data_IF_537800248457
#
_entry.id   IF_537800248457
#
_cell.length_a   1.000
_cell.length_b   1.000
_cell.length_c   1.000
_cell.angle_alpha   90.00
_cell.angle_beta   90.00
_cell.angle_gamma   90.00
#
_symmetry.space_group_name_H-M   'P 1'
#
loop_
_entity.id
_entity.type
_entity.pdbx_description
1 polymer ?
#
# COMPACT_ATOMS: atom_id res chain seq x y z
N UNK A 1 18.54 14.37 3.65
CA UNK A 1 17.93 15.45 2.68
C UNK A 1 16.78 16.14 2.65
N UNK A 2 16.24 16.80 3.07
CA UNK A 2 14.87 17.59 3.41
C UNK A 2 13.83 17.52 1.78
N UNK A 3 12.50 16.54 1.93
CA UNK A 3 11.84 16.71 0.82
C UNK A 3 11.22 17.82 0.15
N UNK A 4 11.80 18.87 0.84
CA UNK A 4 11.25 20.40 0.48
C UNK A 4 12.55 20.81 -0.73
N UNK A 5 13.27 20.52 -0.07
CA UNK A 5 15.29 20.79 -0.87
C UNK A 5 14.90 20.36 -1.98
N UNK A 6 14.43 19.12 -2.25
CA UNK A 6 14.02 18.00 -3.23
C UNK A 6 13.15 18.47 -4.54
N UNK A 7 12.03 18.80 -3.69
CA UNK A 7 10.80 19.73 -4.52
C UNK A 7 11.21 20.94 -5.37
N UNK A 8 12.15 21.41 -4.79
CA UNK A 8 12.63 22.88 -5.55
C UNK A 8 13.58 22.77 -6.56
N UNK A 9 14.40 21.73 -6.37
CA UNK A 9 15.27 21.24 -7.62
C UNK A 9 14.98 19.99 -8.40
N UNK A 10 13.50 19.61 -8.16
CA UNK A 10 13.21 19.19 -8.54
C UNK A 10 13.21 18.21 -10.34
N UNK A 11 12.98 19.76 -11.14
CA UNK A 11 13.08 19.61 -12.14
C UNK A 11 14.58 19.27 -12.77
N UNK A 12 15.32 19.43 -11.84
CA UNK A 12 16.85 18.98 -12.48
C UNK A 12 17.32 17.91 -11.74
N UNK A 13 16.36 17.12 -10.85
CA UNK A 13 17.25 15.71 -10.38
C UNK A 13 16.33 15.08 -11.30
N UNK A 14 14.99 15.11 -11.62
CA UNK A 14 14.03 14.28 -12.36
C UNK A 14 14.69 13.55 -13.57
N UNK A 15 15.67 13.93 -14.25
CA UNK A 15 16.45 13.02 -15.28
C UNK A 15 17.46 12.36 -14.80
N UNK A 16 18.48 12.63 -14.07
CA UNK A 16 19.28 11.80 -13.04
C UNK A 16 18.55 10.69 -12.10
N UNK A 17 17.35 11.23 -11.46
CA UNK A 17 16.53 10.08 -10.90
C UNK A 17 16.25 9.03 -11.71
N UNK A 18 15.54 9.73 -12.60
CA UNK A 18 14.96 8.62 -13.52
C UNK A 18 16.11 7.62 -14.13
N UNK A 19 16.93 7.84 -13.90
CA UNK A 19 18.21 6.94 -14.86
C UNK A 19 18.44 5.91 -13.96
N UNK A 20 18.98 6.77 -12.28
CA UNK A 20 19.18 5.89 -11.72
C UNK A 20 17.94 4.75 -11.22
N UNK A 21 17.01 5.32 -11.55
CA UNK A 21 15.61 4.30 -10.74
C UNK A 21 15.39 3.15 -11.60
N UNK A 22 15.98 3.72 -13.47
CA UNK A 22 15.58 2.37 -14.09
C UNK A 22 16.75 1.14 -14.44
N UNK A 23 17.95 1.89 -13.50
CA UNK A 23 19.29 0.88 -13.19
C UNK A 23 18.83 0.39 -12.09
N UNK A 24 18.53 0.78 -11.41
CA UNK A 24 18.23 -0.11 -9.68
C UNK A 24 17.21 -1.10 -10.20
N UNK A 25 15.97 -0.96 -11.53
CA UNK A 25 15.06 -1.96 -11.41
C UNK A 25 15.47 -2.89 -12.73
N UNK A 26 16.72 -2.50 -13.63
CA UNK A 26 17.05 -3.26 -14.58
C UNK A 26 18.37 -4.32 -14.07
N UNK A 27 18.44 -4.09 -12.89
CA UNK A 27 20.06 -4.37 -12.08
C UNK A 27 19.34 -5.37 -10.52
N UNK A 28 18.22 -4.87 -10.59
CA UNK A 28 17.41 -6.09 -9.63
C UNK A 28 18.17 -5.04 -8.24
N UNK A 29 18.64 -3.90 -8.18
CA UNK A 29 19.11 -3.10 -7.12
C UNK A 29 18.92 -2.26 -6.26
N UNK A 30 18.84 -2.66 -5.01
CA UNK A 30 18.18 -1.44 -4.22
C UNK A 30 19.22 -0.65 -3.42
N UNK A 31 19.66 0.40 -3.94
CA UNK A 31 20.75 1.29 -2.94
C UNK A 31 20.59 0.72 -1.22
N UNK A 32 21.81 0.47 -0.31
CA UNK A 32 21.28 0.85 1.31
C UNK A 32 20.95 1.60 1.52
N UNK A 33 21.42 2.79 1.31
CA UNK A 33 21.59 3.71 1.84
C UNK A 33 19.85 4.19 1.98
N UNK A 34 18.72 4.35 0.48
CA UNK A 34 17.81 4.03 0.91
C UNK A 34 16.51 3.18 1.40
N UNK A 35 17.24 2.34 1.89
CA UNK A 35 16.38 1.27 2.27
C UNK A 35 16.24 1.63 3.97
N UNK A 36 17.77 2.51 4.18
CA UNK A 36 17.75 2.68 6.12
C UNK A 36 16.73 3.23 6.43
N UNK A 37 15.96 2.85 6.82
CA UNK A 37 14.21 3.65 7.42
C UNK A 37 14.43 3.93 8.82
N UNK A 38 13.66 5.36 9.44
CA UNK A 38 13.56 5.66 10.49
C UNK A 38 12.62 4.88 11.23
N UNK A 39 12.45 4.00 11.72
CA UNK A 39 11.04 3.28 12.76
C UNK A 39 10.46 4.48 13.30
N UNK A 40 9.53 4.44 13.55
CA UNK A 40 8.46 5.38 14.87
C UNK A 40 6.99 4.35 14.98
N UNK A 41 7.31 4.00 16.56
CA UNK A 41 6.19 3.11 16.82
C UNK A 41 4.73 4.70 16.99
N UNK A 42 3.58 3.80 16.46
CA UNK A 42 2.17 4.84 16.71
C UNK A 42 1.80 3.63 17.63
N UNK A 43 0.77 4.55 18.64
CA UNK A 43 -0.12 3.73 19.40
C UNK A 43 -1.49 3.23 18.32
N UNK A 44 -1.95 1.91 18.88
CA UNK A 44 -3.21 1.72 18.21
C UNK A 44 -4.27 2.43 18.87
N UNK A 45 -4.39 2.64 19.67
CA UNK A 45 -5.68 3.29 19.82
C UNK A 45 -4.80 4.79 21.27
N UNK A 46 -5.46 5.80 20.42
CA UNK A 46 -5.15 7.26 20.84
C UNK A 46 -5.25 7.28 21.95
N UNK A 47 -6.11 6.72 22.67
CA UNK A 47 -6.69 6.75 24.65
C UNK A 47 -5.84 6.00 25.57
N UNK A 48 -4.88 5.66 25.07
CA UNK A 48 -3.99 4.34 25.98
C UNK A 48 -2.91 4.86 25.80
N UNK A 49 -2.13 5.13 26.71
CA UNK A 49 -0.43 5.01 26.82
C UNK A 49 0.16 3.47 25.85
N UNK A 50 1.30 4.33 25.03
CA UNK A 50 1.65 3.67 24.13
C UNK A 50 2.69 2.28 24.97
N UNK A 51 2.67 1.45 25.02
CA UNK A 51 3.07 0.23 25.16
C UNK A 51 3.92 -0.68 23.66
N UNK A 52 4.67 -1.63 24.13
CA UNK A 52 5.12 -2.52 22.84
C UNK A 52 3.88 -3.26 21.93
N UNK A 53 3.12 -3.63 23.05
CA UNK A 53 1.81 -4.77 22.67
C UNK A 53 0.77 -3.81 21.74
N UNK A 54 0.74 -2.26 22.28
CA UNK A 54 0.06 -1.51 21.61
C UNK A 54 0.10 -0.82 20.23
N UNK A 55 1.50 -1.01 20.13
CA UNK A 55 2.42 -0.23 19.07
C UNK A 55 2.26 -0.74 17.77
N UNK A 56 1.77 0.18 16.29
CA UNK A 56 2.28 -0.11 15.03
C UNK A 56 3.48 0.39 14.93
N UNK A 57 4.29 -0.34 14.65
CA UNK A 57 5.76 0.55 13.79
C UNK A 57 5.42 0.78 12.67
N UNK A 58 6.34 1.77 12.65
CA UNK A 58 5.68 2.33 11.03
C UNK A 58 7.81 2.73 10.53
N UNK A 59 7.99 2.26 9.40
CA UNK A 59 9.33 2.36 8.42
C UNK A 59 8.69 3.41 7.57
N UNK A 60 9.59 5.03 8.10
CA UNK A 60 9.41 5.67 7.08
C UNK A 60 10.78 6.28 6.50
N UNK A 61 10.60 5.62 5.42
CA UNK A 61 12.10 5.90 4.24
C UNK A 61 12.77 7.14 3.81
N UNK A 62 13.55 7.29 3.79
CA UNK A 62 14.13 8.74 3.12
C UNK A 62 13.24 8.68 1.43
N UNK A 63 13.06 10.17 1.74
CA UNK A 63 12.51 10.77 0.08
C UNK A 63 13.08 10.00 -0.95
N UNK A 64 13.92 9.99 -1.43
CA UNK A 64 14.38 8.81 -2.80
C UNK A 64 13.59 7.47 -2.42
N UNK A 65 14.04 6.78 -1.39
CA UNK A 65 13.80 5.71 -1.53
C UNK A 65 12.31 5.16 -1.91
N UNK A 66 10.83 6.17 -1.14
CA UNK A 66 9.43 6.07 -1.14
C UNK A 66 9.48 6.79 -2.26
N UNK A 67 9.65 7.53 -3.35
CA UNK A 67 9.87 7.74 -4.46
C UNK A 67 10.44 6.51 -5.55
N UNK A 68 11.21 5.84 -5.24
CA UNK A 68 11.41 4.74 -6.04
C UNK A 68 10.55 3.76 -6.12
N UNK A 69 9.88 3.20 -4.67
CA UNK A 69 8.97 2.55 -4.12
C UNK A 69 7.72 2.89 -5.02
N UNK A 70 7.06 4.24 -5.21
CA UNK A 70 5.89 4.82 -5.71
C UNK A 70 6.14 5.06 -7.06
N UNK A 71 6.78 4.68 -7.81
CA UNK A 71 7.40 4.67 -9.07
C UNK A 71 7.43 3.31 -9.43
N UNK A 72 7.38 2.28 -8.91
CA UNK A 72 7.43 1.18 -8.86
C UNK A 72 5.90 0.62 -8.92
N UNK A 73 5.34 1.10 -7.71
CA UNK A 73 3.92 0.71 -7.51
C UNK A 73 2.77 1.25 -8.35
N UNK A 74 3.24 2.03 -9.22
CA UNK A 74 2.58 2.37 -10.58
C UNK A 74 2.35 1.61 -11.71
N UNK A 75 3.63 1.07 -11.46
CA UNK A 75 4.03 0.34 -12.71
C UNK A 75 3.25 -0.89 -12.67
N UNK A 76 3.60 -1.62 -11.07
CA UNK A 76 2.83 -3.17 -10.84
C UNK A 76 1.30 -3.27 -10.60
N UNK A 77 0.92 -1.57 -10.47
CA UNK A 77 -0.76 -1.40 -10.15
C UNK A 77 -0.69 -1.27 -12.34
N UNK A 78 -0.34 -0.53 -12.90
CA UNK A 78 -0.75 -0.53 -14.23
C UNK A 78 -0.76 -1.86 -15.40
N UNK A 79 0.24 -2.97 -14.85
CA UNK A 79 0.56 -4.10 -15.23
C UNK A 79 -0.71 -5.07 -14.61
N UNK A 80 -0.90 -4.98 -13.26
CA UNK A 80 -1.98 -5.74 -12.48
C UNK A 80 -3.34 -5.36 -13.43
N UNK A 81 -3.38 -4.28 -13.69
CA UNK A 81 -5.02 -3.87 -14.36
C UNK A 81 -4.95 -4.13 -15.69
N UNK A 82 -4.21 -3.99 -16.41
CA UNK A 82 -3.60 -4.14 -18.06
C UNK A 82 -3.95 -6.01 -18.05
N UNK A 83 -3.25 -6.89 -17.31
CA UNK A 83 -3.37 -7.93 -17.39
C UNK A 83 -4.59 -8.85 -16.59
N UNK A 84 -5.39 -8.29 -16.00
CA UNK A 84 -6.43 -8.88 -15.22
C UNK A 84 -6.27 -9.72 -14.49
N UNK A 85 -5.04 -9.11 -13.77
CA UNK A 85 -4.36 -10.15 -12.77
C UNK A 85 -4.93 -9.98 -11.06
N UNK A 86 -6.00 -8.85 -11.18
CA UNK A 86 -6.77 -8.07 -9.87
C UNK A 86 -7.96 -9.20 -9.75
N UNK A 87 -8.39 -9.75 -8.43
CA UNK A 87 -9.24 -10.49 -8.68
C UNK A 87 -10.62 -9.59 -8.70
N UNK A 88 -11.85 -10.14 -8.66
CA UNK A 88 -13.11 -9.54 -9.34
C UNK A 88 -13.96 -8.79 -8.17
N UNK A 89 -13.27 -9.71 -7.20
CA UNK A 89 -13.88 -9.17 -5.84
C UNK A 89 -12.45 -8.58 -4.36
N UNK A 90 -11.79 -7.89 -5.38
CA UNK A 90 -10.72 -6.85 -4.36
C UNK A 90 -10.82 -5.71 -4.72
N UNK A 91 -11.34 -4.90 -3.50
CA UNK A 91 -11.64 -3.68 -3.85
C UNK A 91 -10.46 -2.85 -3.03
N UNK A 92 -9.36 -3.50 -2.32
CA UNK A 92 -8.51 -2.79 -1.16
C UNK A 92 -7.24 -2.55 -2.40
N UNK A 93 -6.69 -0.98 -2.58
CA UNK A 93 -5.19 -0.95 -3.26
C UNK A 93 -5.58 -1.20 -4.68
N UNK A 94 -6.80 -0.61 -4.99
CA UNK A 94 -7.13 -1.31 -6.42
C UNK A 94 -7.69 0.79 -7.11
N UNK A 95 -7.30 1.25 -7.88
CA UNK A 95 -7.75 2.14 -8.33
C UNK A 95 -9.30 2.26 -8.64
N UNK A 96 -10.16 3.31 -8.72
CA UNK A 96 -11.55 3.17 -8.90
C UNK A 96 -12.32 1.98 -7.92
N UNK A 97 -11.69 1.60 -7.27
CA UNK A 97 -12.37 1.01 -5.95
C UNK A 97 -12.14 1.13 -4.43
N UNK A 98 -13.33 1.37 -3.83
CA UNK A 98 -13.66 1.54 -2.33
C UNK A 98 -14.07 0.43 -1.83
N UNK A 99 -13.41 1.00 -0.11
CA UNK A 99 -14.51 0.25 0.97
C UNK A 99 -16.12 0.25 0.85
N UNK A 100 -16.46 1.75 0.14
CA UNK A 100 -17.86 1.84 -0.21
C UNK A 100 -18.45 1.16 -1.19
N UNK A 101 -17.70 0.90 -2.10
CA UNK A 101 -17.70 -0.27 -3.51
C UNK A 101 -17.47 -1.46 -2.81
N UNK A 102 -17.05 -2.53 -1.79
CA UNK A 102 -17.04 -3.51 -1.44
C UNK A 102 -17.95 -3.70 -0.60
N UNK A 103 -18.51 -2.45 0.30
CA UNK A 103 -19.72 -2.81 1.00
C UNK A 103 -20.96 -3.26 0.46
N UNK A 104 -21.56 -1.76 -0.85
CA UNK A 104 -22.27 -2.02 -1.72
C UNK A 104 -22.35 -3.39 -2.55
N UNK A 105 -21.16 -4.39 -3.16
CA UNK A 105 -21.41 -5.50 -3.55
C UNK A 105 -21.57 -6.81 -2.83
N UNK A 106 -20.78 -6.48 -1.59
CA UNK A 106 -21.41 -7.39 -0.76
C UNK A 106 -23.05 -7.41 -0.40
N UNK A 107 -23.37 -6.17 0.10
CA UNK A 107 -25.19 -6.38 1.22
C UNK A 107 -26.05 -6.64 -0.34
N UNK A 108 -25.43 -6.09 -1.94
CA UNK A 108 -26.12 -6.74 -3.17
C UNK A 108 -26.49 -7.89 -3.22
N UNK A 109 -25.16 -8.53 -3.13
CA UNK A 109 -25.25 -9.92 -3.53
C UNK A 109 -25.86 -10.35 -2.49
N UNK A 110 -26.18 -10.68 -0.93
CA UNK A 110 -26.45 -11.21 -0.07
C UNK A 110 -27.96 -10.92 0.27
N UNK A 111 -28.58 -9.18 -0.68
CA UNK A 111 -29.70 -9.13 -0.39
C UNK A 111 -30.34 -10.16 -1.53
N UNK A 112 -29.65 -10.48 -2.55
CA UNK A 112 -30.20 -11.57 -3.55
C UNK A 112 -30.27 -12.92 -3.64
N UNK A 113 -29.88 -13.19 -2.40
CA UNK A 113 -29.90 -14.46 -1.65
C UNK A 113 -31.02 -14.72 -1.02
N UNK A 114 -30.97 -13.58 -0.34
CA UNK A 114 -32.27 -13.73 0.67
C UNK A 114 -33.38 -13.32 -0.02
N UNK A 115 -33.65 -12.74 -0.85
CA UNK A 115 -35.14 -12.59 -2.08
C UNK A 115 -35.04 -13.76 -2.68
N UNK A 116 -34.17 -14.55 -2.58
CA UNK A 116 -34.45 -16.30 -3.33
C UNK A 116 -34.63 -16.88 -2.35
N UNK A 117 -34.97 -16.84 -1.05
CA UNK A 117 -35.37 -17.30 0.11
C UNK A 117 -34.12 -18.23 0.94
N UNK A 118 -32.81 -18.44 0.67
CA UNK A 118 -31.65 -18.76 0.94
C UNK A 118 -30.93 -17.65 2.00
N UNK A 119 -30.42 -19.17 3.02
CA UNK A 119 -29.98 -18.43 3.93
C UNK A 119 -27.96 -17.84 3.51
N UNK A 120 -27.98 -16.92 4.26
CA UNK A 120 -27.02 -16.23 3.90
C UNK A 120 -25.93 -16.03 5.66
N UNK A 121 -24.83 -16.64 5.30
CA UNK A 121 -24.06 -16.51 6.51
C UNK A 121 -22.82 -16.08 5.65
N UNK A 122 -22.24 -15.37 6.94
CA UNK A 122 -21.02 -14.57 6.59
C UNK A 122 -19.61 -14.49 7.72
N UNK A 123 -18.55 -15.12 7.09
CA UNK A 123 -17.36 -15.34 8.31
C UNK A 123 -16.37 -14.09 7.86
N UNK A 124 -15.81 -13.52 8.45
CA UNK A 124 -14.72 -12.76 8.70
C UNK A 124 -13.93 -13.00 8.98
N UNK A 125 -12.85 -12.71 8.14
CA UNK A 125 -11.10 -13.14 8.86
C UNK A 125 -10.40 -11.80 8.73
N UNK A 126 -9.43 -11.90 10.18
CA UNK A 126 -8.48 -10.52 9.92
C UNK A 126 -7.15 -11.44 9.98
N UNK A 127 -6.11 -10.76 10.06
CA UNK A 127 -4.68 -11.27 9.69
C UNK A 127 -3.95 -10.27 10.99
N UNK A 128 -3.37 -11.10 12.02
CA UNK A 128 -2.86 -10.64 12.88
C UNK A 128 -1.18 -9.79 12.21
N UNK A 129 -1.53 -9.08 13.00
CA UNK A 129 0.32 -8.18 12.76
C UNK A 129 0.46 -8.71 11.20
N UNK A 130 -0.26 -8.43 9.85
CA UNK A 130 -0.41 -8.26 8.78
C UNK A 130 0.96 -8.13 7.82
N UNK A 131 1.65 -7.00 8.22
CA UNK A 131 2.68 -5.93 7.84
C UNK A 131 4.13 -6.52 8.52
N UNK A 132 4.18 -7.14 9.52
CA UNK A 132 5.35 -7.10 10.61
C UNK A 132 5.65 -9.17 10.23
N UNK A 133 4.77 -9.61 9.62
CA UNK A 133 4.96 -11.08 9.87
C UNK A 133 5.09 -11.67 8.32
N UNK A 134 5.60 -10.90 7.24
CA UNK A 134 5.94 -10.63 5.96
C UNK A 134 7.46 -11.27 5.08
#
# INVERSE_FOLDING_TARGET
MDGRLLKIVAKLLAKPLCHIFNLCFDECLYPDRWKISKVMPLSKNTKEPLTGQNSRPISILPVLGKLMEGVRFKQIQHYFSVNGIYSDVQHANREGFSTSTALTTLTDEWLGQIDRKLLVEVALLDFSAAFDIV
#
